data_IF_374595768922
#
_entry.id   IF_374595768922
#
_cell.length_a   1.000
_cell.length_b   1.000
_cell.length_c   1.000
_cell.angle_alpha   90.00
_cell.angle_beta   90.00
_cell.angle_gamma   90.00
#
_symmetry.space_group_name_H-M   'P 1'
#
loop_
_entity.id
_entity.type
_entity.pdbx_description
1 polymer ?
#
# COMPACT_ATOMS: atom_id res chain seq x y z
N UNK A 1 -30.12 22.01 8.67
CA UNK A 1 -28.67 22.72 8.20
C UNK A 1 -28.96 21.85 7.22
N UNK A 2 -28.15 22.44 6.13
CA UNK A 2 -27.79 22.12 4.84
C UNK A 2 -27.33 20.64 4.60
N UNK A 3 -26.66 20.17 5.62
CA UNK A 3 -25.97 18.98 5.49
C UNK A 3 -27.43 17.56 5.94
N UNK A 4 -28.49 18.40 6.99
CA UNK A 4 -29.27 17.59 7.55
C UNK A 4 -30.28 17.20 6.25
N UNK A 5 -30.72 18.06 5.69
CA UNK A 5 -31.50 17.82 4.13
C UNK A 5 -30.90 17.17 3.27
N UNK A 6 -29.34 17.13 2.81
CA UNK A 6 -28.45 16.27 1.88
C UNK A 6 -28.96 14.82 2.62
N UNK A 7 -28.36 14.56 4.00
CA UNK A 7 -28.63 13.44 4.36
C UNK A 7 -29.82 12.63 4.02
N UNK A 8 -31.53 13.58 4.50
CA UNK A 8 -32.61 13.07 4.86
C UNK A 8 -32.62 12.53 3.26
N UNK A 9 -32.60 13.73 2.12
CA UNK A 9 -32.53 13.26 0.59
C UNK A 9 -32.09 11.52 -0.04
N UNK A 10 -30.86 12.03 0.63
CA UNK A 10 -30.14 10.37 0.28
C UNK A 10 -30.79 9.20 0.74
N UNK A 11 -31.46 9.50 2.37
CA UNK A 11 -31.58 8.37 2.96
C UNK A 11 -33.27 8.23 2.39
N UNK A 12 -34.22 8.98 1.99
CA UNK A 12 -35.47 8.79 1.14
C UNK A 12 -35.36 8.18 0.10
N UNK A 13 -33.95 8.20 -0.83
CA UNK A 13 -33.78 7.97 -2.24
C UNK A 13 -33.05 6.30 -1.86
N UNK A 14 -32.52 6.02 -0.95
CA UNK A 14 -32.03 4.76 -0.78
C UNK A 14 -33.22 3.85 -0.36
N UNK A 15 -33.96 4.41 0.43
CA UNK A 15 -35.24 3.42 1.01
C UNK A 15 -36.51 3.47 -0.06
N UNK A 16 -36.41 4.26 -1.28
CA UNK A 16 -37.09 3.98 -2.43
C UNK A 16 -36.70 2.66 -3.41
N UNK A 17 -34.82 3.00 -3.69
CA UNK A 17 -34.44 1.78 -3.94
C UNK A 17 -34.17 0.67 -3.71
N UNK A 18 -34.54 0.43 -2.17
CA UNK A 18 -34.86 -0.51 -1.33
C UNK A 18 -36.51 -1.44 -1.58
N UNK A 19 -37.05 -0.44 -2.02
CA UNK A 19 -38.72 -0.70 -1.77
C UNK A 19 -39.08 -1.13 -3.64
N UNK A 20 -38.07 -0.88 -4.75
CA UNK A 20 -38.10 -1.04 -5.72
C UNK A 20 -37.34 -2.44 -6.14
N UNK A 21 -36.74 -2.73 -5.28
CA UNK A 21 -36.26 -4.00 -5.37
C UNK A 21 -36.56 -5.32 -4.41
N UNK A 22 -36.97 -4.65 -3.96
CA UNK A 22 -38.14 -5.80 -2.65
C UNK A 22 -39.37 -5.75 -4.24
N UNK A 23 -39.81 -5.48 -4.70
CA UNK A 23 -41.29 -5.20 -5.71
C UNK A 23 -40.82 -6.23 -6.69
N UNK A 24 -39.52 -6.67 -7.00
CA UNK A 24 -39.21 -7.01 -8.12
C UNK A 24 -38.77 -8.91 -7.64
N UNK A 25 -39.35 -9.29 -6.50
CA UNK A 25 -39.03 -10.45 -5.63
C UNK A 25 -39.78 -10.87 -5.15
N UNK A 26 -40.53 -11.87 -5.25
CA UNK A 26 -41.94 -12.69 -4.67
C UNK A 26 -40.51 -13.26 -3.44
N UNK A 27 -40.97 -13.35 -2.03
CA UNK A 27 -40.48 -13.54 -1.07
C UNK A 27 -40.75 -14.81 -0.68
N UNK A 28 -39.87 -15.42 -1.39
CA UNK A 28 -39.01 -17.27 -1.03
C UNK A 28 -39.39 -17.75 0.45
N UNK A 29 -40.37 -17.51 1.03
CA UNK A 29 -41.07 -17.98 2.67
C UNK A 29 -40.67 -19.18 2.85
N UNK A 30 -40.06 -20.43 1.79
CA UNK A 30 -39.82 -21.70 2.01
C UNK A 30 -39.01 -22.28 2.76
N UNK A 31 -39.41 -22.61 3.28
CA UNK A 31 -38.53 -23.09 5.06
C UNK A 31 -38.06 -24.39 4.65
N UNK A 32 -36.45 -24.61 3.85
CA UNK A 32 -36.60 -25.72 3.21
C UNK A 32 -36.73 -27.02 4.32
N UNK A 33 -37.61 -27.72 3.82
CA UNK A 33 -38.23 -29.08 4.59
C UNK A 33 -36.86 -30.42 4.90
N UNK A 34 -36.26 -30.14 4.00
CA UNK A 34 -34.95 -31.21 3.84
C UNK A 34 -33.51 -30.96 4.42
N UNK A 35 -32.76 -31.87 5.37
CA UNK A 35 -31.50 -31.26 5.69
C UNK A 35 -30.58 -30.74 4.69
N UNK A 36 -30.22 -31.52 2.97
CA UNK A 36 -30.17 -30.87 2.43
C UNK A 36 -30.29 -29.58 1.87
N UNK A 37 -31.74 -29.18 2.02
CA UNK A 37 -32.24 -27.74 1.70
C UNK A 37 -31.32 -26.45 2.85
N UNK A 38 -31.50 -27.22 3.85
CA UNK A 38 -31.20 -26.52 5.39
C UNK A 38 -29.31 -25.96 4.59
N UNK A 39 -28.58 -27.45 4.63
CA UNK A 39 -27.44 -27.06 4.03
C UNK A 39 -26.83 -26.00 2.64
N UNK A 40 -27.90 -26.09 2.08
CA UNK A 40 -27.65 -25.36 0.82
C UNK A 40 -28.11 -23.94 0.99
N UNK A 41 -29.15 -23.85 1.73
CA UNK A 41 -29.66 -22.71 2.69
C UNK A 41 -28.51 -22.14 3.39
N UNK A 42 -27.94 -22.54 4.05
CA UNK A 42 -26.44 -22.22 5.23
C UNK A 42 -25.03 -21.95 3.76
N UNK A 43 -24.80 -22.58 2.82
CA UNK A 43 -23.75 -22.04 1.67
C UNK A 43 -24.44 -21.19 1.12
N UNK A 44 -25.66 -20.71 0.96
CA UNK A 44 -26.35 -19.52 0.42
C UNK A 44 -26.45 -18.23 1.37
N UNK A 45 -26.26 -18.52 2.15
CA UNK A 45 -26.45 -17.06 3.45
C UNK A 45 -24.57 -16.76 4.13
N UNK A 46 -23.15 -18.01 3.75
CA UNK A 46 -22.71 -17.92 3.61
C UNK A 46 -21.45 -17.32 2.56
N UNK A 47 -22.55 -17.33 0.93
CA UNK A 47 -22.07 -16.74 0.14
C UNK A 47 -22.65 -15.41 0.03
N UNK A 48 -23.89 -15.35 0.46
CA UNK A 48 -24.38 -14.06 1.10
C UNK A 48 -23.30 -12.86 1.69
N UNK A 49 -22.35 -13.60 2.39
CA UNK A 49 -21.87 -13.03 3.87
C UNK A 49 -20.72 -12.09 2.94
N UNK A 50 -20.04 -12.92 1.77
CA UNK A 50 -19.27 -12.66 1.18
C UNK A 50 -18.96 -11.83 -0.46
N UNK A 51 -20.61 -11.49 -0.35
CA UNK A 51 -21.48 -10.75 -1.61
C UNK A 51 -20.95 -9.06 -0.90
N UNK A 52 -19.87 -8.59 -2.59
CA UNK A 52 -18.85 -7.51 -2.65
C UNK A 52 -19.77 -6.27 -2.05
N UNK A 53 -19.35 -5.61 -1.39
CA UNK A 53 -20.11 -4.39 -1.08
C UNK A 53 -20.53 -3.48 -2.17
N UNK A 54 -20.03 -3.73 -3.43
CA UNK A 54 -20.82 -2.54 -4.35
C UNK A 54 -22.35 -3.41 -4.57
N UNK A 55 -22.29 -5.05 -4.25
CA UNK A 55 -23.31 -5.57 -5.08
C UNK A 55 -24.57 -5.04 -4.12
N UNK A 56 -24.57 -4.96 -2.51
CA UNK A 56 -25.24 -4.33 -1.81
C UNK A 56 -25.65 -2.83 -1.77
N UNK A 57 -24.53 -1.99 -2.55
CA UNK A 57 -24.83 -0.70 -3.27
C UNK A 57 -25.66 -0.78 -4.41
N UNK A 58 -25.29 -1.67 -5.18
CA UNK A 58 -26.73 -2.07 -6.33
C UNK A 58 -27.91 -2.20 -6.23
N UNK A 59 -28.13 -3.34 -4.75
CA UNK A 59 -29.68 -3.89 -4.37
C UNK A 59 -30.27 -2.37 -3.62
N UNK A 60 -29.56 -1.57 -2.70
CA UNK A 60 -30.07 -0.39 -2.36
C UNK A 60 -30.51 0.87 -3.44
N UNK A 61 -29.43 0.57 -4.40
CA UNK A 61 -30.16 1.39 -5.57
C UNK A 61 -31.17 1.47 -6.59
N UNK A 62 -31.56 -0.15 -6.12
CA UNK A 62 -32.63 -0.45 -7.32
C UNK A 62 -32.49 -1.40 -8.33
N UNK A 63 -31.11 -1.78 -8.08
CA UNK A 63 -30.34 -2.95 -9.32
C UNK A 63 -29.52 -1.64 -10.83
N UNK A 64 -29.50 -0.36 -10.04
CA UNK A 64 -28.59 0.40 -10.99
C UNK A 64 -27.54 0.55 -10.33
N UNK A 65 -26.73 0.89 -11.22
CA UNK A 65 -25.07 1.16 -10.82
C UNK A 65 -25.21 2.82 -11.39
N UNK A 66 -23.98 3.79 -10.13
CA UNK A 66 -24.50 4.44 -10.22
C UNK A 66 -25.61 5.36 -9.29
N UNK A 67 -26.45 5.16 -8.39
CA UNK A 67 -27.35 5.54 -7.43
C UNK A 67 -26.48 5.68 -6.03
N UNK A 68 -27.26 6.64 -4.83
CA UNK A 68 -26.75 7.02 -3.81
C UNK A 68 -26.19 6.22 -3.29
N UNK A 69 -26.55 4.66 -3.09
CA UNK A 69 -25.55 4.46 -2.34
C UNK A 69 -24.28 3.69 -2.94
N UNK A 70 -24.44 4.09 -4.09
CA UNK A 70 -23.11 3.50 -5.06
C UNK A 70 -21.62 4.70 -4.76
N UNK A 71 -22.22 6.00 -5.08
CA UNK A 71 -21.61 7.32 -4.86
C UNK A 71 -21.21 7.41 -3.33
N UNK A 72 -21.92 6.85 -2.52
CA UNK A 72 -21.32 7.26 -1.04
C UNK A 72 -20.65 5.85 -0.26
N UNK A 73 -21.12 4.86 -1.03
CA UNK A 73 -20.26 3.30 -0.38
C UNK A 73 -19.54 2.83 -0.86
N UNK A 74 -19.32 3.29 -2.65
CA UNK A 74 -18.35 2.42 -3.34
C UNK A 74 -17.56 3.40 -4.42
N UNK A 75 -17.80 4.51 -5.06
CA UNK A 75 -17.32 5.12 -5.49
C UNK A 75 -15.89 5.68 -4.95
N UNK A 76 -15.82 6.32 -3.54
CA UNK A 76 -14.93 6.71 -3.27
C UNK A 76 -13.72 5.49 -3.05
N UNK A 77 -13.89 4.47 -2.52
CA UNK A 77 -13.37 3.20 -2.89
C UNK A 77 -12.71 2.69 -3.68
N UNK A 78 -13.49 3.18 -5.03
CA UNK A 78 -13.01 2.24 -6.12
C UNK A 78 -12.01 3.98 -6.44
N UNK A 79 -12.44 4.72 -6.64
CA UNK A 79 -11.06 5.68 -6.63
C UNK A 79 -9.79 5.91 -6.21
N UNK A 80 -9.89 5.31 -5.14
CA UNK A 80 -8.77 4.84 -4.32
C UNK A 80 -7.88 3.91 -4.26
N UNK A 81 -8.59 2.48 -5.24
CA UNK A 81 -8.07 1.48 -5.60
C UNK A 81 -7.81 1.90 -6.95
N UNK A 82 -8.32 2.85 -8.08
CA UNK A 82 -7.54 2.92 -9.08
C UNK A 82 -6.28 3.70 -8.73
N UNK A 83 -6.77 4.89 -8.21
CA UNK A 83 -5.33 5.71 -7.82
C UNK A 83 -4.31 4.67 -7.17
N UNK A 84 -4.64 4.21 -6.46
CA UNK A 84 -3.50 2.97 -5.39
C UNK A 84 -2.85 2.35 -6.95
N UNK A 85 -3.28 1.80 -7.53
CA UNK A 85 -3.11 1.00 -8.64
C UNK A 85 -2.09 1.82 -10.00
N UNK A 86 -2.66 2.17 -10.40
CA UNK A 86 -2.07 3.59 -11.33
C UNK A 86 -0.20 3.84 -10.03
N UNK A 87 -0.81 4.35 -9.20
CA UNK A 87 0.52 4.88 -8.11
C UNK A 87 1.87 3.70 -7.84
N UNK A 88 1.62 2.75 -7.60
CA UNK A 88 2.03 1.68 -7.72
C UNK A 88 2.46 1.18 -8.55
N UNK A 89 2.33 1.43 -10.06
CA UNK A 89 2.90 1.24 -11.65
C UNK A 89 4.04 1.99 -12.17
N UNK A 90 3.79 3.29 -11.14
CA UNK A 90 4.68 4.67 -11.68
C UNK A 90 5.56 3.73 -11.01
N UNK A 91 5.38 4.25 -9.35
CA UNK A 91 6.78 3.49 -8.33
C UNK A 91 7.70 2.60 -9.09
N UNK A 92 6.57 1.32 -9.67
CA UNK A 92 7.45 -0.12 -10.20
C UNK A 92 8.40 0.29 -10.97
N UNK A 93 7.61 1.11 -12.35
CA UNK A 93 8.37 1.63 -12.97
C UNK A 93 9.79 2.61 -13.08
N UNK A 94 9.50 3.59 -12.29
CA UNK A 94 10.61 4.58 -11.65
C UNK A 94 11.55 3.51 -11.02
N UNK A 95 11.38 3.04 -10.27
CA UNK A 95 12.54 1.76 -9.27
C UNK A 95 12.94 0.91 -10.30
N UNK A 96 12.21 0.77 -11.15
CA UNK A 96 12.67 -0.18 -12.24
C UNK A 96 14.15 0.64 -13.09
N UNK A 97 13.62 1.86 -13.42
CA UNK A 97 14.92 2.74 -13.95
C UNK A 97 15.90 2.82 -13.11
N UNK A 98 15.57 3.26 -11.99
CA UNK A 98 16.98 3.97 -11.05
C UNK A 98 18.03 2.23 -10.69
N UNK A 99 16.96 1.16 -10.57
CA UNK A 99 18.02 -0.16 -10.30
C UNK A 99 18.30 -1.08 -11.73
N UNK A 100 17.86 -0.32 -12.93
CA UNK A 100 18.24 -1.46 -13.83
C UNK A 100 19.64 -1.38 -14.13
N UNK A 101 20.63 -0.44 -13.84
CA UNK A 101 22.32 -0.06 -14.17
C UNK A 101 22.98 -1.20 -13.08
N UNK A 102 22.62 -1.49 -12.18
CA UNK A 102 22.86 -2.25 -11.34
C UNK A 102 22.44 -3.57 -10.92
N UNK A 103 21.29 -3.69 -11.61
CA UNK A 103 20.44 -5.29 -11.49
C UNK A 103 21.05 -6.73 -11.65
N UNK A 104 22.13 -6.22 -12.57
CA UNK A 104 22.66 -7.37 -12.82
C UNK A 104 24.04 -7.97 -11.84
N UNK A 105 23.73 -8.90 -11.22
CA UNK A 105 24.88 -9.62 -10.42
C UNK A 105 24.54 -9.28 -9.04
N UNK A 106 23.39 -8.99 -8.80
CA UNK A 106 22.72 -9.14 -7.27
C UNK A 106 23.05 -9.90 -6.59
N UNK A 107 22.96 -11.26 -6.97
CA UNK A 107 22.91 -12.40 -6.56
C UNK A 107 24.28 -12.99 -6.37
N UNK A 108 25.18 -11.90 -7.00
CA UNK A 108 26.92 -12.64 -6.35
C UNK A 108 26.80 -12.52 -4.94
N UNK A 109 27.59 -13.36 -4.66
CA UNK A 109 27.95 -13.90 -3.25
C UNK A 109 29.10 -13.38 -2.92
N UNK A 110 29.73 -12.73 -1.92
CA UNK A 110 31.17 -12.28 -1.18
C UNK A 110 30.93 -12.37 0.45
N UNK A 111 32.75 -12.48 0.62
CA UNK A 111 32.61 -12.57 1.64
C UNK A 111 33.37 -10.94 2.14
N UNK A 112 32.31 -10.79 3.57
CA UNK A 112 33.14 -9.61 4.11
C UNK A 112 33.48 -9.55 5.13
N UNK A 113 35.02 -9.36 5.41
CA UNK A 113 35.60 -9.87 6.34
C UNK A 113 35.50 -8.59 7.66
N UNK A 114 34.72 -7.54 7.42
CA UNK A 114 34.83 -6.61 8.86
C UNK A 114 33.34 -7.23 9.09
N UNK A 115 32.57 -8.14 8.68
CA UNK A 115 31.48 -8.32 9.70
C UNK A 115 31.17 -10.06 10.05
N UNK A 116 32.55 -10.62 9.28
CA UNK A 116 32.25 -12.09 9.38
C UNK A 116 31.33 -13.00 8.36
N UNK A 117 30.94 -12.24 7.17
CA UNK A 117 29.48 -12.97 6.61
C UNK A 117 29.93 -13.39 5.66
N UNK A 118 29.39 -13.75 4.43
CA UNK A 118 29.37 -13.71 3.22
C UNK A 118 27.34 -13.08 2.71
N UNK A 119 27.65 -11.96 2.02
CA UNK A 119 26.57 -11.61 1.65
C UNK A 119 26.04 -11.39 -0.13
N UNK A 120 25.11 -11.53 -0.25
CA UNK A 120 24.83 -11.39 -1.58
C UNK A 120 25.01 -9.73 -1.72
N UNK A 121 25.05 -8.93 -3.39
CA UNK A 121 25.14 -7.75 -3.83
C UNK A 121 23.97 -7.03 -3.45
N UNK A 122 22.71 -7.84 -3.39
CA UNK A 122 21.23 -7.14 -3.00
C UNK A 122 21.60 -6.82 -2.04
N UNK A 123 22.06 -7.94 -0.79
CA UNK A 123 21.72 -7.47 0.71
C UNK A 123 23.02 -6.32 1.08
N UNK A 124 23.96 -6.13 0.33
CA UNK A 124 24.86 -4.90 0.51
C UNK A 124 23.84 -4.06 -0.04
N UNK A 125 23.29 -3.70 -0.85
CA UNK A 125 22.63 -2.62 -1.50
C UNK A 125 21.17 -1.92 -0.49
N UNK A 126 20.77 -3.20 0.10
CA UNK A 126 19.79 -3.46 1.47
C UNK A 126 20.19 -2.52 2.30
N UNK A 127 21.09 -2.95 2.94
CA UNK A 127 22.15 -2.44 3.84
C UNK A 127 22.58 -0.84 3.68
N UNK A 128 22.85 -0.49 2.57
CA UNK A 128 23.08 0.48 2.54
C UNK A 128 22.11 1.98 2.08
N UNK A 129 20.80 1.17 1.77
CA UNK A 129 18.93 1.69 1.56
C UNK A 129 18.71 1.99 3.51
N UNK A 130 19.17 0.81 4.05
CA UNK A 130 18.53 1.42 5.35
C UNK A 130 19.59 2.42 6.16
N UNK A 131 20.81 3.07 5.66
CA UNK A 131 21.80 3.99 6.22
C UNK A 131 21.18 5.46 6.08
N UNK A 132 20.05 6.02 5.16
CA UNK A 132 19.71 7.17 4.81
C UNK A 132 18.73 7.46 6.29
N UNK A 133 18.58 7.46 6.87
CA UNK A 133 17.52 7.37 8.24
C UNK A 133 18.45 6.79 9.58
N UNK A 134 18.81 7.32 10.77
CA UNK A 134 19.21 7.49 11.80
C UNK A 134 18.70 5.93 12.46
N UNK A 135 17.06 6.02 12.26
CA UNK A 135 16.50 5.62 13.02
C UNK A 135 16.69 3.42 13.10
N UNK A 136 16.87 3.58 11.14
CA UNK A 136 17.08 2.56 10.53
C UNK A 136 18.19 1.95 10.77
N UNK A 137 19.32 2.79 10.43
CA UNK A 137 20.73 2.54 10.48
C UNK A 137 21.02 1.97 12.15
N UNK A 138 20.38 2.42 13.18
CA UNK A 138 20.70 2.00 14.76
C UNK A 138 19.95 0.73 14.98
N UNK A 139 18.55 0.59 14.05
CA UNK A 139 17.74 -0.79 14.64
C UNK A 139 18.54 -1.70 13.45
N UNK A 140 19.54 -1.67 12.27
CA UNK A 140 20.05 -2.32 11.69
C UNK A 140 21.45 -3.03 12.52
N UNK A 141 22.27 -2.00 13.28
CA UNK A 141 23.56 -2.33 14.15
C UNK A 141 22.80 -3.63 15.36
N UNK A 142 22.06 -2.84 15.83
CA UNK A 142 21.38 -3.36 17.17
C UNK A 142 20.60 -4.72 16.40
N UNK A 143 20.25 -5.08 15.73
CA UNK A 143 19.43 -6.42 15.15
C UNK A 143 20.74 -7.58 14.94
N UNK A 144 21.72 -6.80 14.70
CA UNK A 144 22.72 -7.88 13.54
C UNK A 144 23.41 -8.12 14.67
N UNK A 145 24.11 -6.85 15.66
CA UNK A 145 25.54 -6.85 16.63
C UNK A 145 26.52 -6.18 15.90
N UNK A 146 26.24 -5.41 14.95
CA UNK A 146 27.24 -4.98 14.54
C UNK A 146 27.81 -3.60 14.84
N UNK A 147 28.84 -3.16 14.52
CA UNK A 147 29.23 -1.64 14.74
C UNK A 147 29.10 -0.72 13.64
N UNK A 148 29.17 0.50 13.58
CA UNK A 148 29.59 1.46 12.00
C UNK A 148 30.82 0.99 11.48
N UNK A 149 31.81 0.88 12.07
CA UNK A 149 33.05 0.67 11.48
C UNK A 149 33.01 -1.07 10.15
N UNK A 150 32.29 -1.13 10.85
CA UNK A 150 31.88 -3.01 10.34
C UNK A 150 31.19 -2.68 9.02
N UNK A 151 30.34 -2.01 9.14
CA UNK A 151 28.80 -1.93 8.06
C UNK A 151 29.58 -1.14 7.17
N UNK A 152 30.68 0.28 7.58
CA UNK A 152 30.73 1.12 6.57
C UNK A 152 32.25 -0.16 6.09
N UNK A 153 33.21 -0.50 6.69
CA UNK A 153 33.72 -1.85 5.39
C UNK A 153 32.91 -2.77 4.90
N UNK A 154 31.82 -2.53 4.70
CA UNK A 154 30.95 -3.49 3.65
C UNK A 154 30.54 -2.42 2.61
N UNK A 155 29.94 -1.16 3.00
CA UNK A 155 29.48 -0.21 2.35
C UNK A 155 30.47 0.16 1.29
N UNK A 156 31.63 0.60 1.43
CA UNK A 156 32.77 1.43 1.07
C UNK A 156 32.97 0.33 -0.16
N UNK A 157 32.30 -1.05 -0.57
CA UNK A 157 32.90 -2.15 -1.33
C UNK A 157 31.73 -1.81 -2.71
N UNK A 158 30.86 -0.82 -2.40
CA UNK A 158 29.79 -0.57 -3.16
C UNK A 158 30.97 0.75 -4.54
N UNK A 159 30.19 0.33 -5.66
CA UNK A 159 30.81 1.12 -6.44
C UNK A 159 29.95 2.76 -6.53
N UNK A 160 30.53 3.92 -7.28
CA UNK A 160 29.88 4.79 -7.25
C UNK A 160 28.45 4.56 -8.48
N UNK A 161 28.42 3.83 -9.31
CA UNK A 161 27.14 3.44 -9.97
C UNK A 161 26.09 3.23 -8.67
N UNK A 162 25.93 2.09 -7.87
CA UNK A 162 25.46 1.65 -6.64
C UNK A 162 24.74 2.99 -5.95
N UNK A 163 25.87 3.57 -5.46
CA UNK A 163 25.27 4.60 -4.57
C UNK A 163 24.67 5.08 -5.23
N UNK A 164 24.54 5.72 -6.45
CA UNK A 164 23.41 6.59 -7.48
C UNK A 164 22.35 5.69 -7.04
N UNK A 165 22.30 4.24 -7.52
CA UNK A 165 20.99 3.60 -7.77
C UNK A 165 20.25 4.04 -5.83
N UNK A 166 21.29 3.74 -4.96
CA UNK A 166 20.57 4.41 -3.70
C UNK A 166 19.59 5.20 -2.94
N UNK A 167 21.00 6.34 -4.12
CA UNK A 167 20.22 7.61 -3.96
C UNK A 167 19.45 8.19 -4.40
N UNK A 168 18.78 7.08 -6.29
CA UNK A 168 18.08 7.77 -6.72
C UNK A 168 16.66 7.10 -5.99
N UNK A 169 16.73 5.73 -5.26
CA UNK A 169 15.62 5.23 -4.21
C UNK A 169 14.95 6.28 -3.20
N UNK A 170 16.33 7.27 -2.37
CA UNK A 170 15.80 7.45 -1.58
C UNK A 170 15.38 9.01 -1.96
N UNK A 171 15.94 9.59 -3.46
CA UNK A 171 15.35 10.72 -4.08
C UNK A 171 13.52 10.71 -4.11
N UNK A 172 13.32 9.13 -4.74
CA UNK A 172 12.13 8.54 -5.33
C UNK A 172 11.42 8.79 -3.98
N UNK A 173 11.75 7.90 -2.96
CA UNK A 173 10.39 8.33 -1.75
C UNK A 173 10.35 9.80 -1.06
N UNK A 174 11.49 9.98 -1.40
CA UNK A 174 11.43 12.04 -0.95
C UNK A 174 10.24 12.80 -1.90
N UNK A 175 9.98 12.45 -2.97
CA UNK A 175 9.33 13.09 -3.72
C UNK A 175 8.03 12.35 -3.26
N UNK A 176 7.18 11.90 -2.49
CA UNK A 176 6.23 11.71 -2.37
C UNK A 176 6.00 12.41 -0.70
N UNK A 177 6.65 13.48 0.07
CA UNK A 177 6.38 14.31 1.00
C UNK A 177 5.39 15.25 0.40
N UNK A 178 5.46 16.15 -0.48
CA UNK A 178 4.50 17.02 -0.31
C UNK A 178 2.85 16.48 -0.35
N UNK A 179 2.62 15.11 -1.18
CA UNK A 179 1.47 15.05 -1.36
C UNK A 179 1.31 14.17 0.60
N UNK A 180 2.10 13.46 0.80
CA UNK A 180 1.67 12.80 2.12
C UNK A 180 1.67 13.75 3.46
N UNK A 181 2.02 15.29 3.42
CA UNK A 181 2.41 16.05 4.06
C UNK A 181 0.73 16.60 4.09
N UNK A 182 0.46 16.84 2.78
CA UNK A 182 -0.93 17.46 2.29
C UNK A 182 -2.26 16.77 2.58
N UNK A 183 -1.62 15.18 2.38
CA UNK A 183 -2.96 14.60 2.95
C UNK A 183 -3.08 14.15 4.25
N UNK A 184 -2.12 14.64 5.66
CA UNK A 184 -1.88 14.31 6.87
C UNK A 184 -2.64 15.36 7.28
N UNK A 185 -1.97 16.98 6.19
CA UNK A 185 -2.72 18.34 6.74
C UNK A 185 -4.29 18.23 6.82
N UNK A 186 -4.43 17.52 5.79
CA UNK A 186 -6.33 17.31 5.65
C UNK A 186 -6.80 16.28 6.30
N UNK A 187 -6.26 15.33 6.80
CA UNK A 187 -6.90 14.43 7.56
C UNK A 187 -6.94 14.59 9.26
N UNK A 188 -5.68 15.33 9.62
CA UNK A 188 -5.66 15.24 10.79
C UNK A 188 -5.07 16.82 11.80
N UNK A 189 -5.50 17.56 10.43
CA UNK A 189 -5.28 19.27 10.71
C UNK A 189 -3.33 19.61 10.64
N UNK A 190 -2.42 18.81 10.77
CA UNK A 190 -0.94 19.24 10.83
C UNK A 190 -0.32 18.42 10.09
N UNK A 191 0.83 18.57 9.56
CA UNK A 191 1.75 18.14 8.88
C UNK A 191 2.51 17.20 9.66
N UNK A 192 2.94 15.96 8.73
CA UNK A 192 3.96 15.21 9.84
C UNK A 192 5.43 15.48 10.04
N UNK A 193 5.69 15.30 11.46
CA UNK A 193 7.26 15.43 11.99
C UNK A 193 7.63 14.70 11.23
N UNK A 194 8.83 15.44 9.94
CA UNK A 194 9.93 15.08 9.24
C UNK A 194 11.49 14.83 9.82
N UNK A 195 11.45 13.52 9.93
CA UNK A 195 12.90 13.22 10.25
C UNK A 195 14.06 13.28 9.33
N UNK A 196 15.05 14.07 9.40
CA UNK A 196 15.80 14.81 8.42
C UNK A 196 16.68 13.36 8.10
N UNK A 197 17.08 13.25 6.80
CA UNK A 197 18.67 12.57 6.43
C UNK A 197 19.41 13.20 6.71
N UNK A 198 20.63 12.11 7.48
CA UNK A 198 22.27 12.86 7.59
C UNK A 198 22.74 12.89 6.67
N UNK A 199 23.35 13.37 6.09
CA UNK A 199 24.65 13.12 5.05
C UNK A 199 25.44 11.84 5.13
N UNK A 200 25.78 10.84 4.37
CA UNK A 200 26.57 9.11 5.15
C UNK A 200 27.85 9.96 3.71
N UNK A 201 29.47 10.59 4.14
CA UNK A 201 30.41 10.76 3.22
C UNK A 201 31.04 9.28 3.04
N UNK A 202 30.92 8.48 1.95
CA UNK A 202 31.28 6.68 1.79
C UNK A 202 32.79 7.10 0.70
N UNK A 203 33.08 5.96 0.81
CA UNK A 203 34.35 5.81 -0.30
C UNK A 203 34.04 4.89 -0.91
N UNK A 204 33.72 5.00 -2.76
CA UNK A 204 33.49 4.08 -3.64
C UNK A 204 34.49 3.17 -4.24
N UNK A 205 34.57 2.18 -4.31
CA UNK A 205 35.29 0.63 -4.63
C UNK A 205 36.01 0.96 -5.90
N UNK A 206 35.31 2.15 -7.02
CA UNK A 206 35.96 2.72 -8.18
C UNK A 206 36.14 4.11 -8.07
N UNK A 207 36.69 4.24 -7.01
CA UNK A 207 37.43 5.95 -6.79
C UNK A 207 36.66 6.82 -6.60
#
# INVERSE_FOLDING_TARGET
SKAKREFEAVRDELADGIELHSRGRPADTRTPATVLGRRLAAIKRFGAAHIKVATWARIFDGGRDGGPAWEYLIRGANDAGDFETTRRAQATEALTKILSPVMKGLQRKAQYPSIGRSLTREQVLVMALNTGNEGNWQRMLDGEGWTRPQVMGVLNTLTAAEWQAVQGVWDHMESYRPEIGAKEKRVYGKEPEWVQSVPLLVDTSDG
#
